data_IF_377113402413
#
_entry.id   IF_377113402413
#
_cell.length_a   1.000
_cell.length_b   1.000
_cell.length_c   1.000
_cell.angle_alpha   90.00
_cell.angle_beta   90.00
_cell.angle_gamma   90.00
#
_symmetry.space_group_name_H-M   'P 1'
#
loop_
_entity.id
_entity.type
_entity.pdbx_description
1 polymer ?
#
# COMPACT_ATOMS: atom_id res chain seq x y z
N UNK A 1 -5.56 -17.25 21.85
CA UNK A 1 -4.50 -16.28 21.14
C UNK A 1 -4.73 -15.34 20.19
N UNK A 2 -4.28 -14.18 19.90
CA UNK A 2 -4.70 -13.76 18.55
C UNK A 2 -3.42 -13.55 17.95
N UNK A 3 -3.18 -13.94 16.50
CA UNK A 3 -1.69 -14.27 15.89
C UNK A 3 -2.00 -13.33 14.62
N UNK A 4 -1.02 -12.84 14.31
CA UNK A 4 -1.19 -11.42 13.27
C UNK A 4 0.44 -11.56 12.48
N UNK A 5 0.33 -11.97 11.20
CA UNK A 5 1.24 -11.95 10.04
C UNK A 5 1.39 -10.94 9.83
N UNK A 6 2.39 -10.35 10.09
CA UNK A 6 2.73 -8.75 9.49
C UNK A 6 4.19 -8.51 8.06
N UNK A 7 3.19 -8.51 7.16
CA UNK A 7 3.92 -8.91 5.52
C UNK A 7 4.46 -7.60 5.34
N UNK A 8 5.43 -6.99 5.22
CA UNK A 8 6.03 -5.53 4.79
C UNK A 8 5.98 -5.64 3.22
N UNK A 9 5.61 -4.93 2.47
CA UNK A 9 5.17 -5.22 1.63
C UNK A 9 5.83 -4.19 0.79
N UNK A 10 6.85 -4.04 -0.76
CA UNK A 10 7.42 -3.43 -1.49
C UNK A 10 6.57 -3.12 -3.20
N UNK A 11 6.27 -2.19 -2.81
CA UNK A 11 5.29 -1.90 -4.09
C UNK A 11 6.72 -1.50 -5.38
N UNK A 12 5.64 -2.64 -6.39
CA UNK A 12 6.95 -2.53 -7.60
C UNK A 12 5.69 -1.82 -8.18
N UNK A 13 5.76 -0.74 -9.74
CA UNK A 13 5.06 -0.05 -10.35
C UNK A 13 3.71 -0.81 -10.73
N UNK A 14 3.66 -2.19 -11.13
CA UNK A 14 2.93 -3.34 -11.10
C UNK A 14 1.42 -2.89 -9.98
N UNK A 15 2.27 -3.02 -8.67
CA UNK A 15 1.06 -2.51 -7.16
C UNK A 15 0.74 -1.43 -7.34
N UNK A 16 1.04 -0.49 -7.63
CA UNK A 16 0.83 1.22 -7.71
C UNK A 16 -0.20 1.18 -8.58
N UNK A 17 -1.23 1.86 -7.69
CA UNK A 17 -2.73 2.22 -8.38
C UNK A 17 -2.39 3.37 -9.17
N UNK A 18 -1.98 2.88 -10.56
CA UNK A 18 -1.88 4.04 -11.81
C UNK A 18 -2.76 5.23 -12.09
N UNK A 19 -4.15 4.50 -11.89
CA UNK A 19 -5.35 4.71 -12.29
C UNK A 19 -5.83 6.19 -11.37
N UNK A 20 -5.22 5.85 -10.39
CA UNK A 20 -5.65 6.83 -9.27
C UNK A 20 -4.73 7.85 -8.71
N UNK A 21 -3.55 7.73 -9.35
CA UNK A 21 -2.82 9.03 -9.51
C UNK A 21 -1.79 10.00 -10.16
N UNK A 22 -2.99 9.54 -11.59
CA UNK A 22 -2.96 9.91 -12.76
C UNK A 22 -1.22 9.83 -13.52
N UNK A 23 -0.61 8.90 -13.26
CA UNK A 23 0.73 8.92 -13.52
C UNK A 23 0.88 7.61 -14.46
N UNK A 24 1.59 7.90 -15.87
CA UNK A 24 1.36 6.63 -16.72
C UNK A 24 2.77 5.69 -16.22
N UNK A 25 2.18 4.53 -16.13
CA UNK A 25 2.87 3.15 -15.72
C UNK A 25 4.59 3.10 -16.55
N UNK A 26 4.54 4.21 -17.60
CA UNK A 26 5.91 4.63 -17.97
C UNK A 26 6.67 5.64 -17.39
N UNK A 27 5.44 6.56 -16.65
CA UNK A 27 6.45 7.33 -15.69
C UNK A 27 7.25 7.13 -14.88
N UNK A 28 6.14 5.56 -13.66
CA UNK A 28 6.69 4.92 -12.76
C UNK A 28 7.87 4.28 -13.50
N UNK A 29 7.74 3.12 -14.21
CA UNK A 29 8.88 2.69 -14.74
C UNK A 29 9.88 3.32 -14.87
N UNK A 30 10.18 4.39 -15.30
CA UNK A 30 11.25 5.71 -15.56
C UNK A 30 12.09 5.98 -14.70
N UNK A 31 10.67 6.53 -13.23
CA UNK A 31 10.77 6.68 -11.71
C UNK A 31 12.16 5.50 -11.39
N UNK A 32 11.40 4.54 -11.13
CA UNK A 32 12.10 3.02 -11.05
C UNK A 32 14.03 2.98 -11.50
N UNK A 33 13.61 2.87 -12.85
CA UNK A 33 14.73 2.91 -13.51
C UNK A 33 15.95 4.02 -13.15
N UNK A 34 15.11 5.30 -12.70
CA UNK A 34 16.33 5.89 -12.23
C UNK A 34 16.73 6.07 -11.27
N UNK A 35 16.16 5.20 -10.33
CA UNK A 35 16.37 5.14 -8.49
C UNK A 35 17.50 3.67 -8.27
N UNK A 36 17.03 2.70 -9.33
CA UNK A 36 17.61 1.17 -9.46
C UNK A 36 18.41 1.17 -10.04
N UNK A 37 18.28 1.88 -11.30
CA UNK A 37 19.04 1.13 -12.97
C UNK A 37 18.37 -0.43 -13.34
N UNK A 38 18.61 -0.67 -14.42
CA UNK A 38 18.13 -2.27 -14.92
C UNK A 38 18.25 -3.24 -14.15
N UNK A 39 19.61 -3.40 -13.89
CA UNK A 39 20.18 -4.71 -13.50
C UNK A 39 19.40 -4.92 -11.75
N UNK A 40 19.00 -3.35 -11.07
CA UNK A 40 18.76 -3.24 -9.68
C UNK A 40 17.51 -3.63 -9.13
N UNK A 41 16.49 -3.39 -10.67
CA UNK A 41 15.30 -3.70 -11.05
C UNK A 41 15.02 -4.94 -11.01
N UNK A 42 16.05 -5.74 -12.01
CA UNK A 42 16.01 -7.19 -11.87
C UNK A 42 16.15 -8.01 -10.74
N UNK A 43 17.47 -7.22 -9.91
CA UNK A 43 17.61 -8.40 -8.78
C UNK A 43 16.39 -8.13 -7.79
N UNK A 44 15.71 -6.80 -7.47
CA UNK A 44 15.18 -6.39 -6.85
C UNK A 44 13.33 -7.14 -7.00
N UNK A 45 13.50 -7.78 -8.44
CA UNK A 45 11.74 -8.41 -8.41
C UNK A 45 12.22 -9.85 -8.40
N UNK A 46 13.18 -10.35 -8.54
CA UNK A 46 13.58 -11.85 -7.91
C UNK A 46 13.50 -12.16 -6.62
N UNK A 47 14.11 -10.87 -6.06
CA UNK A 47 13.74 -10.56 -4.31
C UNK A 47 12.42 -11.25 -3.79
N UNK A 48 11.60 -9.77 -4.29
CA UNK A 48 10.36 -10.08 -3.98
C UNK A 48 9.25 -11.05 -4.54
N UNK A 49 9.60 -11.93 -5.82
CA UNK A 49 9.16 -13.20 -6.15
C UNK A 49 8.88 -14.02 -5.49
N UNK A 50 10.62 -14.45 -5.16
CA UNK A 50 11.25 -15.47 -4.34
C UNK A 50 10.86 -14.91 -2.40
N UNK A 51 10.10 -13.86 -1.90
CA UNK A 51 9.63 -13.72 -0.62
C UNK A 51 8.36 -14.39 -0.91
N UNK A 52 7.62 -13.73 -2.06
CA UNK A 52 6.00 -14.24 -2.43
C UNK A 52 5.72 -15.46 -2.21
N UNK A 53 6.54 -16.28 -3.17
CA UNK A 53 6.85 -17.55 -3.58
C UNK A 53 6.82 -18.52 -1.71
N UNK A 54 7.62 -17.93 -1.23
CA UNK A 54 7.82 -18.52 0.23
C UNK A 54 6.58 -18.02 1.01
N UNK A 55 6.18 -16.83 0.99
CA UNK A 55 4.73 -16.98 1.69
C UNK A 55 3.76 -17.72 0.83
N UNK A 56 3.76 -17.69 -0.05
CA UNK A 56 2.86 -18.47 -0.72
C UNK A 56 2.61 -20.04 -0.38
N UNK A 57 4.15 -20.57 -0.26
CA UNK A 57 4.44 -22.02 0.70
C UNK A 57 3.64 -21.70 2.00
N UNK A 58 3.67 -21.17 2.85
CA UNK A 58 3.38 -20.29 4.11
C UNK A 58 1.84 -20.56 4.40
N UNK A 59 1.56 -19.67 3.74
CA UNK A 59 -0.15 -19.76 3.67
C UNK A 59 -0.98 -20.65 2.93
N UNK A 60 -0.07 -21.66 2.54
CA UNK A 60 -1.09 -22.53 1.98
C UNK A 60 -1.14 -23.50 2.75
N UNK A 61 -0.68 -23.74 4.49
CA UNK A 61 -0.63 -24.38 5.46
C UNK A 61 -1.39 -23.97 6.86
N UNK A 62 -1.31 -22.50 6.68
CA UNK A 62 -1.35 -21.61 7.59
C UNK A 62 -2.96 -21.18 7.12
N UNK A 63 -3.97 -21.57 8.23
CA UNK A 63 -5.30 -20.78 8.00
C UNK A 63 -4.71 -19.06 8.25
N UNK A 64 -5.89 -18.25 7.87
CA UNK A 64 -5.79 -16.54 7.73
C UNK A 64 -7.41 -16.62 7.81
N UNK A 65 -7.83 -15.82 8.25
CA UNK A 65 -9.01 -15.77 8.89
C UNK A 65 -9.08 -14.20 8.62
N UNK A 66 -8.27 -13.23 8.46
CA UNK A 66 -8.66 -12.16 8.47
C UNK A 66 -7.43 -11.44 7.77
N UNK A 67 -8.02 -10.48 6.22
CA UNK A 67 -6.74 -9.57 5.55
C UNK A 67 -6.99 -8.45 6.12
N UNK A 68 -6.03 -7.54 6.51
CA UNK A 68 -5.88 -6.00 6.11
C UNK A 68 -4.67 -5.80 5.26
N UNK A 69 -5.31 -4.68 4.37
CA UNK A 69 -4.20 -3.97 3.24
C UNK A 69 -3.90 -2.56 3.61
N UNK A 70 -2.49 -2.12 3.19
CA UNK A 70 -2.43 -0.48 2.82
C UNK A 70 -3.45 0.08 1.75
N UNK A 71 -3.85 0.85 2.82
CA UNK A 71 -4.97 1.79 1.53
C UNK A 71 -6.70 0.93 1.76
N UNK A 72 -6.28 0.14 2.62
CA UNK A 72 -8.02 -0.56 2.67
C UNK A 72 -9.15 -0.03 3.21
N UNK A 73 -9.45 0.79 2.33
CA UNK A 73 -10.66 2.02 3.49
C UNK A 73 -12.01 0.86 3.24
N UNK A 74 -12.28 0.19 2.85
CA UNK A 74 -13.44 -0.57 2.64
C UNK A 74 -13.58 -2.00 3.14
N UNK A 75 -14.43 -2.15 4.23
CA UNK A 75 -15.05 -3.65 4.55
C UNK A 75 -15.20 -4.41 3.60
N UNK A 76 -14.31 -5.17 3.19
CA UNK A 76 -15.31 -6.21 1.48
C UNK A 76 -15.89 -7.40 2.30
N UNK A 77 -15.16 -7.71 3.50
CA UNK A 77 -16.51 -9.08 4.29
C UNK A 77 -17.78 -8.31 4.24
N UNK A 78 -18.34 -7.36 4.99
CA UNK A 78 -19.55 -6.42 4.94
C UNK A 78 -20.06 -6.41 3.72
N UNK A 79 -19.36 -6.20 2.59
CA UNK A 79 -20.03 -5.96 1.43
C UNK A 79 -20.55 -7.08 0.85
N UNK A 80 -19.47 -8.29 0.92
CA UNK A 80 -19.64 -9.66 0.27
C UNK A 80 -21.03 -9.98 1.29
N UNK A 81 -21.68 -9.72 1.79
CA UNK A 81 -22.93 -9.85 2.98
C UNK A 81 -23.68 -9.15 2.50
N UNK A 82 -23.80 -8.20 1.94
CA UNK A 82 -24.79 -6.66 1.82
C UNK A 82 -24.79 -6.98 0.31
N UNK A 83 -23.61 -6.60 -0.57
CA UNK A 83 -23.88 -6.32 -1.93
C UNK A 83 -22.52 -7.00 -2.64
N UNK A 84 -23.23 -8.34 -2.44
CA UNK A 84 -22.34 -9.61 -3.23
C UNK A 84 -22.14 -9.50 -4.57
N UNK A 85 -22.82 -8.85 -5.68
CA UNK A 85 -22.65 -8.58 -7.14
C UNK A 85 -21.25 -7.23 -6.91
N UNK A 86 -21.18 -6.91 -5.96
CA UNK A 86 -19.87 -5.90 -5.72
C UNK A 86 -19.02 -6.03 -5.57
N UNK A 87 -19.23 -6.85 -4.43
CA UNK A 87 -17.65 -8.21 -3.68
C UNK A 87 -17.30 -9.33 -5.28
N UNK A 88 -18.34 -9.27 -5.81
CA UNK A 88 -17.83 -10.07 -7.21
C UNK A 88 -16.93 -9.50 -8.29
N UNK A 89 -17.55 -8.40 -8.40
CA UNK A 89 -16.64 -7.17 -9.15
C UNK A 89 -15.45 -7.00 -8.83
N UNK A 90 -15.22 -6.34 -7.07
CA UNK A 90 -13.87 -6.37 -6.80
C UNK A 90 -13.01 -7.65 -6.87
N UNK A 91 -13.48 -8.98 -6.86
CA UNK A 91 -12.63 -9.91 -6.71
C UNK A 91 -12.08 -9.93 -8.64
N UNK A 92 -13.09 -9.67 -9.33
CA UNK A 92 -12.37 -9.98 -10.85
C UNK A 92 -11.22 -8.42 -11.28
N UNK A 93 -11.83 -7.33 -10.33
CA UNK A 93 -11.05 -6.17 -10.20
C UNK A 93 -9.43 -7.13 -9.85
N UNK A 94 -9.27 -7.65 -8.81
CA UNK A 94 -8.03 -8.59 -8.25
C UNK A 94 -7.56 -9.49 -9.32
N UNK A 95 -8.06 -10.38 -9.68
CA UNK A 95 -7.63 -10.99 -10.93
C UNK A 95 -7.02 -10.79 -12.24
N UNK A 96 -7.57 -8.97 -12.04
CA UNK A 96 -7.12 -8.01 -13.32
C UNK A 96 -5.70 -8.13 -12.82
N UNK A 97 -5.53 -7.42 -11.92
CA UNK A 97 -4.26 -7.19 -11.08
C UNK A 97 -3.06 -8.12 -10.65
N UNK A 98 -4.09 -9.17 -10.60
CA UNK A 98 -3.10 -11.06 -10.55
C UNK A 98 -2.43 -10.86 -11.88
N UNK A 99 -3.29 -10.76 -12.83
CA UNK A 99 -2.88 -11.77 -14.39
C UNK A 99 -1.98 -10.11 -14.94
N UNK A 100 -1.84 -8.89 -14.54
CA UNK A 100 -1.03 -8.06 -14.99
C UNK A 100 0.30 -8.00 -13.93
N UNK A 101 0.52 -9.10 -12.82
CA UNK A 101 1.81 -10.08 -12.23
C UNK A 101 1.69 -9.22 -10.64
N UNK A 102 1.19 -8.54 -10.28
CA UNK A 102 0.86 -8.45 -9.10
C UNK A 102 0.84 -9.66 -8.06
N UNK A 103 2.04 -9.49 -7.75
CA UNK A 103 2.22 -11.19 -5.99
C UNK A 103 1.48 -10.75 -4.91
N UNK A 104 1.40 -9.26 -4.36
CA UNK A 104 0.36 -8.82 -3.24
C UNK A 104 -1.08 -9.45 -3.49
N UNK A 105 -1.17 -8.83 -4.56
CA UNK A 105 -2.77 -9.38 -4.85
C UNK A 105 -3.32 -10.60 -5.12
N UNK A 106 -2.07 -11.59 -5.70
CA UNK A 106 -2.29 -13.07 -5.86
C UNK A 106 -2.39 -13.51 -4.44
N UNK A 107 -1.72 -13.18 -3.96
CA UNK A 107 -1.58 -13.46 -2.40
C UNK A 107 -3.03 -13.25 -1.57
N UNK A 108 -3.42 -12.03 -1.15
CA UNK A 108 -4.91 -11.75 -0.89
C UNK A 108 -5.95 -12.12 -2.04
N UNK A 109 -5.94 -12.54 -3.65
CA UNK A 109 -7.43 -13.31 -3.88
C UNK A 109 -6.79 -14.73 -3.44
N UNK A 110 -5.83 -15.40 -3.16
CA UNK A 110 -5.64 -16.61 -2.83
C UNK A 110 -6.43 -17.00 -1.41
N UNK A 111 -5.99 -16.53 -0.16
CA UNK A 111 -6.61 -16.18 0.91
C UNK A 111 -8.24 -16.12 0.89
N UNK A 112 -8.88 -14.84 0.00
CA UNK A 112 -10.13 -14.54 -0.17
C UNK A 112 -10.84 -15.89 -0.27
N UNK A 113 -10.23 -16.26 -1.42
CA UNK A 113 -10.92 -17.87 -2.45
C UNK A 113 -10.82 -19.27 -1.41
N UNK A 114 -10.00 -19.03 -0.45
CA UNK A 114 -9.75 -19.88 1.03
C UNK A 114 -11.14 -19.54 2.06
N UNK A 115 -11.82 -18.51 1.80
CA UNK A 115 -12.44 -17.83 3.15
C UNK A 115 -12.19 -17.08 3.72
N UNK A 116 -11.12 -16.57 3.79
CA UNK A 116 -10.59 -15.24 4.46
C UNK A 116 -11.17 -13.86 3.96
N UNK A 117 -11.64 -13.34 5.20
CA UNK A 117 -12.35 -11.84 5.37
C UNK A 117 -11.16 -10.44 5.27
N UNK A 118 -11.55 -9.64 3.49
CA UNK A 118 -11.05 -9.04 3.96
C UNK A 118 -11.82 -7.59 4.56
N UNK A 119 -10.87 -7.14 5.72
CA UNK A 119 -11.16 -5.98 6.64
C UNK A 119 -10.84 -4.79 5.75
N UNK A 120 -11.60 -3.83 6.86
CA UNK A 120 -11.25 -2.29 6.38
C UNK A 120 -10.48 -2.27 7.20
N UNK A 121 -9.05 -1.74 6.41
CA UNK A 121 -7.50 -1.60 7.60
C UNK A 121 -7.58 0.14 8.02
N UNK A 122 -8.06 0.83 7.01
CA UNK A 122 -7.69 2.14 7.03
C UNK A 122 -8.84 3.38 7.51
N UNK A 123 -8.55 4.53 7.76
CA UNK A 123 -9.64 5.63 7.64
C UNK A 123 -9.65 6.16 6.30
N UNK A 124 -11.23 6.18 5.67
CA UNK A 124 -11.24 6.41 4.20
C UNK A 124 -10.56 7.94 4.23
N UNK A 125 -10.99 8.47 4.86
CA UNK A 125 -10.65 10.24 4.81
C UNK A 125 -8.80 10.04 4.68
N UNK A 126 -8.57 9.72 5.59
CA UNK A 126 -6.77 9.60 5.81
C UNK A 126 -6.17 9.21 4.52
N UNK A 127 -6.56 7.89 4.06
CA UNK A 127 -6.83 7.35 2.20
C UNK A 127 -6.47 7.93 1.22
N UNK A 128 -7.74 8.76 1.20
CA UNK A 128 -8.19 9.86 0.31
C UNK A 128 -7.32 11.19 0.76
N UNK A 129 -6.84 11.80 1.45
CA UNK A 129 -6.06 12.79 1.68
C UNK A 129 -4.64 12.36 1.33
N UNK A 130 -3.85 11.20 1.07
CA UNK A 130 -2.88 10.68 1.42
C UNK A 130 -2.88 10.50 -0.52
N UNK A 131 -3.77 10.19 -1.05
CA UNK A 131 -4.22 9.68 -2.28
C UNK A 131 -3.88 11.34 -3.18
N UNK A 132 -4.82 12.21 -2.57
CA UNK A 132 -4.67 13.57 -2.99
C UNK A 132 -3.33 14.35 -3.09
N UNK A 133 -2.60 13.96 -1.82
CA UNK A 133 -1.21 14.88 -1.77
C UNK A 133 -0.31 14.13 -2.89
N UNK A 134 -0.64 12.59 -3.39
CA UNK A 134 0.82 12.17 -4.49
C UNK A 134 0.07 12.75 -5.75
N UNK A 135 -0.80 12.61 -5.66
CA UNK A 135 -1.35 13.54 -7.35
C UNK A 135 -0.95 14.78 -7.89
N UNK A 136 -0.97 15.59 -6.53
CA UNK A 136 -0.54 16.90 -6.06
C UNK A 136 1.12 17.18 -6.37
N UNK A 137 1.46 16.16 -5.69
CA UNK A 137 3.01 15.93 -6.15
C UNK A 137 3.67 15.63 -6.88
N UNK A 138 2.96 14.47 -7.95
CA UNK A 138 2.84 14.30 -9.23
C UNK A 138 3.06 15.53 -10.30
N UNK A 139 1.56 16.53 -10.41
CA UNK A 139 1.79 17.17 -10.73
C UNK A 139 2.55 18.31 -10.61
N UNK A 140 3.23 18.52 -9.46
CA UNK A 140 4.39 19.45 -9.71
C UNK A 140 5.46 18.99 -10.08
N UNK A 141 6.22 17.37 -9.88
CA UNK A 141 7.00 16.88 -10.71
C UNK A 141 6.85 17.47 -12.46
N UNK A 142 5.87 16.96 -12.83
CA UNK A 142 5.32 17.26 -13.90
C UNK A 142 5.49 18.47 -14.94
N UNK A 143 4.93 19.63 -13.56
CA UNK A 143 5.52 21.24 -14.00
C UNK A 143 6.87 21.02 -13.97
N UNK A 144 7.49 20.68 -12.94
CA UNK A 144 9.20 21.02 -12.72
C UNK A 144 9.67 20.01 -14.14
N UNK A 145 9.48 19.31 -14.60
CA UNK A 145 9.93 18.41 -15.61
C UNK A 145 9.65 19.62 -17.24
N UNK A 146 8.66 19.93 -17.58
CA UNK A 146 8.00 21.06 -18.51
C UNK A 146 9.10 22.06 -18.20
N UNK A 147 9.21 22.59 -16.96
CA UNK A 147 10.09 23.80 -17.30
C UNK A 147 11.20 23.64 -17.43
N UNK A 148 11.77 22.79 -17.15
CA UNK A 148 13.36 22.32 -17.43
C UNK A 148 13.56 22.37 -18.78
N UNK A 149 12.45 21.62 -19.49
CA UNK A 149 12.47 21.67 -21.39
C UNK A 149 12.06 23.03 -21.60
N UNK A 150 12.06 24.42 -21.33
CA UNK A 150 11.83 25.45 -21.50
C UNK A 150 10.18 25.73 -21.82
N UNK A 151 9.74 25.33 -21.21
CA UNK A 151 7.56 25.58 -21.41
C UNK A 151 7.80 26.98 -20.59
N UNK A 152 7.16 28.13 -20.89
CA UNK A 152 6.60 28.97 -20.25
C UNK A 152 5.04 28.70 -19.90
N UNK A 153 4.77 29.58 -18.81
CA UNK A 153 3.76 29.38 -18.22
C UNK A 153 3.23 30.96 -18.39
N UNK A 154 2.37 31.22 -18.39
CA UNK A 154 1.10 32.65 -18.18
C UNK A 154 1.34 32.99 -16.70
N UNK A 155 0.86 34.48 -16.66
CA UNK A 155 0.81 34.41 -15.61
C UNK A 155 0.01 33.55 -14.60
N UNK A 156 -1.42 33.86 -14.83
CA UNK A 156 -2.04 32.78 -14.07
C UNK A 156 -1.63 31.24 -13.55
N UNK A 157 -1.51 30.72 -14.51
CA UNK A 157 -0.84 29.13 -14.65
C UNK A 157 0.40 29.56 -13.54
N UNK A 158 1.59 30.18 -13.57
CA UNK A 158 2.49 30.55 -12.87
C UNK A 158 1.71 30.35 -11.37
N UNK A 159 0.54 31.32 -11.03
CA UNK A 159 0.18 31.26 -9.74
C UNK A 159 -0.18 30.28 -9.40
N UNK A 160 -0.98 29.08 -10.23
CA UNK A 160 -1.72 28.11 -10.02
C UNK A 160 -0.60 27.07 -9.02
N UNK A 161 0.74 27.49 -10.23
CA UNK A 161 1.76 26.07 -10.12
C UNK A 161 2.27 26.78 -8.15
N UNK A 162 2.30 27.90 -8.25
CA UNK A 162 2.77 28.71 -6.25
C UNK A 162 1.54 28.33 -5.40
N UNK A 163 0.37 28.44 -5.80
CA UNK A 163 -0.83 27.95 -4.96
C UNK A 163 -0.34 26.23 -4.59
N UNK A 164 -0.50 25.20 -5.62
CA UNK A 164 -0.23 24.15 -5.64
C UNK A 164 1.43 23.65 -4.99
N UNK A 165 2.31 23.98 -5.07
CA UNK A 165 4.09 24.07 -4.31
C UNK A 165 3.52 24.57 -3.06
N UNK A 166 2.68 25.85 -2.09
CA UNK A 166 2.46 25.82 -0.95
C UNK A 166 1.44 25.14 -0.17
N UNK A 167 0.54 24.13 -0.90
CA UNK A 167 -0.10 22.99 -0.73
C UNK A 167 0.25 21.89 -0.56
N UNK A 168 1.17 21.45 -1.32
CA UNK A 168 2.01 20.45 -0.95
C UNK A 168 3.27 20.33 0.21
N UNK A 169 3.66 22.26 0.45
CA UNK A 169 5.09 21.97 1.35
C UNK A 169 3.94 22.07 2.81
N UNK A 170 2.77 22.35 2.87
CA UNK A 170 2.16 22.49 3.85
C UNK A 170 1.78 20.75 4.45
N UNK A 171 0.64 19.94 3.45
CA UNK A 171 1.11 18.78 3.22
C UNK A 171 2.15 18.02 3.81
N UNK A 172 3.90 18.10 3.61
CA UNK A 172 4.47 17.53 4.08
C UNK A 172 4.91 17.83 5.19
N UNK A 173 4.96 19.33 5.56
CA UNK A 173 4.95 19.57 7.10
C UNK A 173 4.27 18.30 8.02
N UNK A 174 2.86 18.37 7.64
CA UNK A 174 2.06 17.21 8.23
C UNK A 174 2.15 16.08 8.23
N UNK A 175 3.10 15.10 7.35
CA UNK A 175 3.07 14.06 6.97
C UNK A 175 3.65 13.08 8.00
N UNK A 176 4.62 13.40 8.87
CA UNK A 176 4.58 12.25 9.86
C UNK A 176 3.56 12.51 10.71
N UNK A 177 2.95 13.39 10.77
CA UNK A 177 1.84 13.10 12.06
C UNK A 177 0.34 12.55 11.44
N UNK A 178 0.17 12.49 9.99
CA UNK A 178 -0.45 11.60 9.29
C UNK A 178 -0.24 10.66 8.87
N UNK A 179 1.41 9.96 8.75
CA UNK A 179 1.67 8.76 9.23
C UNK A 179 1.49 8.11 10.71
N UNK A 180 1.59 8.63 11.27
CA UNK A 180 0.72 8.17 12.69
C UNK A 180 -0.02 7.95 12.88
N UNK A 181 -1.64 8.91 12.75
CA UNK A 181 -2.55 8.69 12.36
C UNK A 181 -3.09 7.43 11.66
N UNK A 182 -2.44 7.35 10.57
CA UNK A 182 -2.51 6.03 9.57
C UNK A 182 -2.31 4.71 10.46
N UNK A 183 -1.01 4.86 11.20
CA UNK A 183 -0.57 3.47 12.23
C UNK A 183 -1.90 3.25 12.97
N UNK A 184 -2.29 4.35 13.88
CA UNK A 184 -2.98 4.12 14.88
C UNK A 184 -4.39 3.74 14.14
N UNK A 185 -4.76 3.86 12.88
CA UNK A 185 -6.50 3.68 12.74
C UNK A 185 -6.34 2.43 12.39
N UNK A 186 -5.01 1.21 11.55
CA UNK A 186 -4.86 0.11 11.01
C UNK A 186 -4.77 -0.62 12.33
N UNK A 187 -3.87 -0.16 13.41
CA UNK A 187 -3.78 -1.04 15.06
C UNK A 187 -5.51 -1.04 15.33
N UNK A 188 -6.19 -0.09 15.45
CA UNK A 188 -7.48 0.01 16.08
C UNK A 188 -8.72 -0.88 15.35
N UNK A 189 -8.20 -0.71 14.21
CA UNK A 189 -9.27 -1.73 13.29
C UNK A 189 -8.94 -3.10 13.28
N UNK A 190 -7.47 -3.44 13.28
CA UNK A 190 -7.21 -4.98 13.86
C UNK A 190 -7.29 -5.20 15.29
N UNK A 191 -7.15 -4.15 16.44
CA UNK A 191 -7.47 -4.35 17.82
C UNK A 191 -9.10 -4.71 17.81
N UNK A 192 -10.23 -4.42 17.22
CA UNK A 192 -11.14 -4.30 16.94
C UNK A 192 -11.88 -5.45 16.34
N UNK A 193 -11.74 -5.77 14.92
CA UNK A 193 -11.81 -7.27 14.36
C UNK A 193 -11.24 -8.27 14.40
N UNK A 194 -10.48 -8.34 14.83
CA UNK A 194 -9.29 -9.69 15.37
C UNK A 194 -9.37 -10.26 16.45
N UNK A 195 -10.03 -11.24 16.06
CA UNK A 195 -11.07 -12.01 17.56
C UNK A 195 -9.90 -13.02 18.12
N UNK A 196 -10.46 -14.17 19.44
CA UNK A 196 -9.47 -14.22 20.00
C UNK A 196 -9.40 -15.85 19.13
N UNK A 197 -8.28 -16.30 19.26
CA UNK A 197 -7.97 -17.77 18.40
C UNK A 197 -8.11 -17.43 16.97
N UNK A 198 -8.41 -16.25 16.07
CA UNK A 198 -8.53 -15.34 14.67
C UNK A 198 -6.52 -15.72 14.25
N UNK A 199 -6.16 -15.65 13.14
CA UNK A 199 -5.11 -15.33 12.51
C UNK A 199 -5.15 -14.48 11.32
N UNK A 200 -4.59 -13.16 11.72
CA UNK A 200 -4.90 -11.78 10.47
C UNK A 200 -3.65 -12.07 9.69
N UNK A 201 -3.54 -11.67 8.42
CA UNK A 201 -2.33 -11.28 7.82
C UNK A 201 -2.86 -10.15 7.60
N UNK A 202 -1.68 -8.84 7.78
CA UNK A 202 -1.10 -7.77 7.41
C UNK A 202 -0.79 -7.42 6.62
N UNK A 203 -0.93 -7.12 4.86
CA UNK A 203 0.23 -6.14 4.02
C UNK A 203 0.02 -5.38 4.10
N UNK A 204 1.92 -4.32 4.82
CA UNK A 204 1.61 -2.83 4.34
C UNK A 204 2.66 -2.43 4.25
N UNK A 205 3.28 -0.91 3.77
CA UNK A 205 4.12 -0.41 3.25
C UNK A 205 5.27 -0.24 4.65
N UNK A 206 6.41 -0.69 3.98
CA UNK A 206 7.58 -0.54 4.66
C UNK A 206 8.01 0.63 5.68
N UNK A 207 7.21 1.99 5.40
CA UNK A 207 7.48 2.87 5.84
C UNK A 207 6.28 2.84 7.52
N UNK A 208 5.60 2.01 7.33
CA UNK A 208 4.25 2.34 8.72
C UNK A 208 4.98 1.34 9.90
N UNK A 209 4.50 1.66 10.96
CA UNK A 209 5.00 1.13 12.45
C UNK A 209 3.63 1.08 13.50
N UNK A 210 3.00 0.08 12.87
CA UNK A 210 1.44 -0.23 13.55
C UNK A 210 1.88 -0.75 15.09
N UNK A 211 3.34 -1.65 14.95
CA UNK A 211 3.24 -2.31 16.59
C UNK A 211 2.87 -1.52 17.78
N UNK A 212 3.41 -0.51 18.19
CA UNK A 212 3.45 -0.17 19.17
C UNK A 212 1.78 0.45 19.65
N UNK A 213 1.12 0.58 18.42
CA UNK A 213 -0.41 0.38 19.04
C UNK A 213 -1.29 -0.99 19.09
N UNK A 214 -0.43 -1.77 18.49
CA UNK A 214 -1.83 -2.95 18.50
C UNK A 214 -1.69 -3.72 20.02
N UNK A 215 -2.75 -4.50 20.16
CA UNK A 215 -3.29 -4.58 21.52
C UNK A 215 -1.98 -6.02 22.32
N UNK A 216 -2.01 -6.05 23.36
CA UNK A 216 -0.74 -6.83 23.81
C UNK A 216 -1.20 -8.67 23.91
N UNK A 217 -2.27 -8.83 23.45
CA UNK A 217 -2.60 -9.99 23.18
C UNK A 217 -2.55 -10.44 22.00
N UNK A 218 -2.04 -9.23 20.85
CA UNK A 218 -1.66 -10.11 19.50
C UNK A 218 -0.47 -10.23 19.53
N UNK A 219 0.31 -11.59 18.79
CA UNK A 219 1.45 -11.87 18.61
C UNK A 219 1.52 -11.69 17.61
N UNK A 220 2.77 -10.86 17.47
CA UNK A 220 2.75 -10.47 15.97
C UNK A 220 4.14 -11.17 14.88
N UNK A 221 4.19 -11.36 13.82
CA UNK A 221 5.16 -11.96 13.12
C UNK A 221 5.70 -11.68 12.35
N UNK A 222 6.20 -10.60 12.24
CA UNK A 222 6.95 -9.14 10.96
C UNK A 222 7.49 -10.99 9.97
N UNK A 223 7.32 -10.29 8.68
CA UNK A 223 7.54 -10.73 7.68
C UNK A 223 7.99 -9.94 6.70
N UNK A 224 9.53 -10.22 5.86
CA UNK A 224 10.35 -9.27 4.88
C UNK A 224 11.01 -10.22 3.82
N UNK A 225 11.66 -9.40 2.93
CA UNK A 225 12.15 -10.10 1.97
C UNK A 225 13.50 -9.75 2.46
N UNK A 226 14.54 -10.99 1.88
CA UNK A 226 15.61 -11.19 2.50
C UNK A 226 16.60 -9.93 2.44
N UNK A 227 17.27 -9.32 3.06
CA UNK A 227 18.19 -8.44 2.89
C UNK A 227 17.35 -7.00 2.77
N UNK A 228 16.12 -6.93 3.47
CA UNK A 228 16.00 -5.83 4.23
C UNK A 228 15.48 -5.82 5.50
N UNK A 229 15.41 -4.43 5.91
CA UNK A 229 15.08 -4.00 6.87
C UNK A 229 14.38 -2.61 7.02
N UNK A 230 13.50 -2.66 8.05
CA UNK A 230 12.46 -1.99 8.00
C UNK A 230 13.17 -0.35 8.01
N UNK A 231 12.45 0.56 7.95
CA UNK A 231 13.15 2.19 7.48
C UNK A 231 13.60 2.81 8.56
N UNK A 232 12.50 2.34 10.28
CA UNK A 232 13.07 2.51 11.06
C UNK A 232 14.32 2.11 11.95
N UNK A 233 14.53 0.88 11.38
CA UNK A 233 15.74 0.12 11.42
C UNK A 233 17.27 0.39 11.06
N UNK A 234 16.90 1.19 10.11
CA UNK A 234 18.38 1.87 9.35
C UNK A 234 18.59 3.48 10.19
N UNK A 235 18.09 3.81 11.42
CA UNK A 235 18.07 4.94 11.51
C UNK A 235 18.89 5.05 13.14
N UNK A 236 18.90 3.88 13.44
CA UNK A 236 19.71 3.50 14.82
C UNK A 236 20.93 3.18 14.98
#
# INVERSE_FOLDING_TARGET
>A
MRKLFCVYDIHLSTDLESKTLDISADDIKNIEKKAYGREGIKKLEKVINNFYDLLGKKFEKEKVDKIYQDGGAIDWATVAKTKPEIYDQFLNDLEEKVSAGSRSYELVLSLAKKGSEIKQTEDPKLVLEEATFFQNYVKLIKVKEELSKGKKYNPKEEEEIKELAVKIAKQQSEQAERGEKRDMAIADNINKSLKEEETGLLIIGAMHNVKPYLAKGIELEELMPEGMKRISERCS
#
